data_IF_102747096854
#
_entry.id   IF_102747096854
#
_cell.length_a   1.000
_cell.length_b   1.000
_cell.length_c   1.000
_cell.angle_alpha   90.00
_cell.angle_beta   90.00
_cell.angle_gamma   90.00
#
_symmetry.space_group_name_H-M   'P 1'
#
loop_
_entity.id
_entity.type
_entity.pdbx_description
1 polymer ?
#
# COMPACT_ATOMS: atom_id res chain seq x y z
N UNK A 1 17.95 -8.99 20.08
CA UNK A 1 17.46 -9.83 19.59
C UNK A 1 15.77 -9.53 18.93
N UNK A 2 16.12 -9.93 17.61
CA UNK A 2 14.64 -9.71 16.77
C UNK A 2 14.25 -10.89 16.82
N UNK A 3 12.68 -10.89 17.25
CA UNK A 3 11.63 -12.35 17.61
C UNK A 3 10.20 -11.81 17.13
N UNK A 4 9.42 -12.53 16.78
CA UNK A 4 8.53 -12.67 16.66
C UNK A 4 7.08 -14.07 17.13
N UNK A 5 6.46 -13.88 17.95
CA UNK A 5 5.67 -14.99 18.46
C UNK A 5 4.17 -14.70 17.79
N UNK A 6 3.53 -15.20 17.05
CA UNK A 6 2.43 -15.24 16.60
C UNK A 6 1.35 -16.60 17.24
N UNK A 7 0.32 -16.17 17.71
CA UNK A 7 -0.78 -17.36 18.13
C UNK A 7 -2.05 -16.64 17.36
N UNK A 8 -2.92 -17.48 16.57
CA UNK A 8 -4.19 -17.53 16.22
C UNK A 8 -5.12 -18.43 16.61
N UNK A 9 -6.43 -17.70 17.35
CA UNK A 9 -7.02 -18.66 17.22
C UNK A 9 -8.51 -18.45 16.16
N UNK A 10 -8.21 -19.46 15.26
CA UNK A 10 -9.19 -19.44 14.31
C UNK A 10 -10.57 -20.30 14.53
N UNK A 11 -11.97 -20.21 14.06
CA UNK A 11 -12.68 -20.73 14.24
C UNK A 11 -13.60 -21.02 15.48
N UNK A 12 -12.43 -20.53 16.84
CA UNK A 12 -12.77 -20.51 18.09
C UNK A 12 -14.63 -20.57 18.51
N UNK A 13 -14.52 -21.95 19.03
CA UNK A 13 -16.16 -22.01 19.49
C UNK A 13 -16.15 -21.12 20.88
N UNK A 14 -17.19 -20.70 20.59
CA UNK A 14 -17.74 -19.97 22.19
C UNK A 14 -18.20 -20.55 22.78
N UNK A 15 -17.76 -20.60 24.63
CA UNK A 15 -18.33 -21.96 25.31
C UNK A 15 -19.62 -21.66 25.70
N UNK A 16 -21.09 -20.62 25.57
CA UNK A 16 -22.23 -20.83 25.74
C UNK A 16 -23.09 -21.06 24.22
N UNK A 17 -22.61 -20.58 23.49
CA UNK A 17 -22.68 -21.29 21.93
C UNK A 17 -21.71 -21.85 20.89
N UNK A 18 -22.25 -22.83 20.43
CA UNK A 18 -21.02 -23.72 20.26
C UNK A 18 -21.24 -23.30 18.32
N UNK A 19 -22.34 -22.83 17.85
CA UNK A 19 -22.32 -22.55 16.54
C UNK A 19 -21.78 -21.15 16.46
N UNK A 20 -21.62 -19.92 17.18
CA UNK A 20 -20.71 -18.59 17.36
C UNK A 20 -19.00 -19.26 16.97
N UNK A 21 -18.45 -18.53 15.82
CA UNK A 21 -17.33 -18.74 15.45
C UNK A 21 -16.35 -17.27 15.46
N UNK A 22 -15.59 -17.20 16.36
CA UNK A 22 -14.84 -16.54 17.22
C UNK A 22 -13.53 -16.62 15.90
N UNK A 23 -12.18 -15.15 15.11
CA UNK A 23 -11.04 -15.41 14.52
C UNK A 23 -10.54 -14.37 15.23
N UNK A 24 -9.48 -14.48 16.06
CA UNK A 24 -8.10 -13.98 16.40
C UNK A 24 -6.77 -13.91 15.64
N UNK A 25 -6.09 -13.42 15.88
CA UNK A 25 -4.72 -13.13 15.94
C UNK A 25 -3.69 -12.41 17.16
N UNK A 26 -2.85 -12.66 18.04
CA UNK A 26 -2.07 -11.77 18.37
C UNK A 26 -0.66 -11.86 18.17
N UNK A 27 0.35 -11.03 17.71
CA UNK A 27 1.53 -10.91 17.21
C UNK A 27 2.21 -10.31 18.42
N UNK A 28 3.11 -10.91 19.26
CA UNK A 28 3.90 -9.96 19.86
C UNK A 28 5.25 -9.65 18.85
N UNK A 29 5.95 -9.09 18.88
CA UNK A 29 7.35 -8.50 18.11
C UNK A 29 8.08 -7.78 18.90
N UNK A 30 9.62 -7.67 18.70
CA UNK A 30 10.41 -6.67 19.44
C UNK A 30 11.42 -6.58 18.22
N UNK A 31 12.13 -5.42 18.31
CA UNK A 31 13.12 -5.07 17.26
C UNK A 31 14.42 -5.11 18.26
N UNK A 32 14.48 -5.56 19.43
CA UNK A 32 15.87 -5.13 20.43
C UNK A 32 15.60 -4.50 20.77
N UNK A 33 15.05 -3.23 21.19
CA UNK A 33 14.85 -1.98 22.12
C UNK A 33 13.72 -1.72 22.17
N UNK A 34 12.42 -2.18 21.09
CA UNK A 34 10.83 -1.78 22.07
C UNK A 34 10.42 -3.57 21.65
N UNK A 35 9.36 -3.38 22.41
CA UNK A 35 8.57 -4.76 22.39
C UNK A 35 6.70 -4.01 22.45
N UNK A 36 5.89 -4.53 20.62
CA UNK A 36 4.96 -4.44 20.63
C UNK A 36 4.04 -5.36 20.26
N UNK A 37 2.80 -5.06 20.71
CA UNK A 37 1.58 -6.47 20.39
C UNK A 37 0.51 -6.09 19.45
N UNK A 38 0.62 -6.71 18.23
CA UNK A 38 -0.89 -6.74 17.74
C UNK A 38 -1.77 -7.31 18.17
N UNK A 39 -2.80 -6.87 17.99
CA UNK A 39 -4.14 -7.71 17.97
C UNK A 39 -5.18 -7.46 17.01
N UNK A 40 -5.43 -8.82 15.85
CA UNK A 40 -6.22 -8.46 14.97
C UNK A 40 -7.50 -9.09 15.11
N UNK A 41 -9.02 -8.67 15.52
CA UNK A 41 -10.06 -9.23 15.47
C UNK A 41 -10.92 -9.23 14.41
N UNK A 42 -10.64 -10.31 13.64
CA UNK A 42 -11.39 -10.68 12.42
C UNK A 42 -12.22 -10.65 12.06
N UNK A 43 -13.17 -11.84 12.82
CA UNK A 43 -14.06 -11.67 13.27
C UNK A 43 -14.95 -12.37 15.02
N UNK A 44 -15.78 -11.54 15.34
CA UNK A 44 -16.14 -12.02 16.47
C UNK A 44 -17.77 -12.19 16.51
N UNK A 45 -18.64 -13.45 16.97
CA UNK A 45 -19.92 -13.91 17.29
C UNK A 45 -20.15 -14.37 17.97
N UNK A 46 -19.33 -14.65 18.95
CA UNK A 46 -19.92 -14.64 21.15
C UNK A 46 -19.14 -14.37 21.78
N UNK A 47 -19.45 -13.08 22.18
CA UNK A 47 -18.36 -13.07 23.81
C UNK A 47 -19.05 -13.58 25.34
N UNK A 48 -20.32 -14.47 25.50
CA UNK A 48 -20.39 -14.27 27.05
C UNK A 48 -19.62 -15.78 26.63
N UNK A 49 -19.31 -15.70 28.19
CA UNK A 49 -18.54 -16.97 28.88
C UNK A 49 -19.53 -17.90 29.55
N UNK A 50 -18.77 -18.92 29.67
CA UNK A 50 -20.12 -20.05 30.76
C UNK A 50 -20.50 -19.37 32.12
N UNK A 51 -19.96 -18.12 32.61
CA UNK A 51 -20.60 -17.52 33.78
C UNK A 51 -21.82 -16.55 32.95
N UNK A 52 -22.12 -16.35 31.82
CA UNK A 52 -22.55 -15.57 30.93
C UNK A 52 -22.23 -13.95 31.24
N UNK A 53 -21.47 -13.89 31.77
CA UNK A 53 -20.67 -12.83 31.33
C UNK A 53 -19.69 -12.02 29.94
N UNK A 54 -19.76 -11.29 29.60
CA UNK A 54 -19.48 -11.15 28.26
C UNK A 54 -17.74 -11.20 28.18
N UNK A 55 -16.96 -11.26 27.26
CA UNK A 55 -15.14 -11.34 27.28
C UNK A 55 -14.95 -9.67 27.70
N UNK A 56 -13.92 -9.58 28.14
CA UNK A 56 -12.93 -8.66 28.23
C UNK A 56 -12.32 -8.60 26.85
N UNK A 57 -12.40 -7.86 26.12
CA UNK A 57 -10.82 -7.20 25.76
C UNK A 57 -9.21 -6.85 25.90
N UNK A 58 -8.50 -7.17 25.85
CA UNK A 58 -7.42 -6.63 26.00
C UNK A 58 -6.40 -7.74 26.77
N UNK A 59 -5.47 -7.70 27.21
CA UNK A 59 -3.99 -8.92 27.44
C UNK A 59 -3.71 -7.88 28.66
N UNK A 60 -3.19 -9.08 29.65
CA UNK A 60 -2.46 -9.29 30.65
C UNK A 60 -0.87 -9.86 30.71
N UNK A 61 0.14 -8.81 30.92
CA UNK A 61 0.84 -9.59 31.19
C UNK A 61 1.63 -10.83 31.87
N UNK A 62 0.13 -11.28 32.62
CA UNK A 62 0.72 -12.51 33.22
C UNK A 62 0.80 -12.52 34.81
N UNK A 63 1.78 -11.42 35.41
CA UNK A 63 1.93 -10.79 36.72
C UNK A 63 0.66 -9.96 37.06
N UNK A 64 -0.40 -10.02 36.64
CA UNK A 64 -1.41 -9.77 37.20
C UNK A 64 -1.58 -8.00 37.95
N UNK A 65 -0.34 -7.64 37.67
CA UNK A 65 -0.52 -5.66 37.62
C UNK A 65 0.06 -5.08 36.91
N UNK A 66 0.23 -5.49 35.45
CA UNK A 66 -0.37 -4.46 34.27
C UNK A 66 -1.00 -5.10 33.48
N UNK A 67 -2.45 -4.69 32.69
CA UNK A 67 -3.19 -4.93 32.20
C UNK A 67 -3.67 -3.52 31.24
N UNK A 68 -3.52 -3.97 30.00
CA UNK A 68 -4.83 -2.64 28.67
C UNK A 68 -6.04 -3.45 28.44
N UNK A 69 -6.90 -2.85 29.08
CA UNK A 69 -8.51 -3.16 29.26
C UNK A 69 -9.26 -1.42 28.53
N UNK A 70 -10.15 -2.20 27.03
CA UNK A 70 -10.52 -1.18 25.98
C UNK A 70 -11.61 -1.09 27.11
N UNK A 71 -12.60 -0.17 26.47
CA UNK A 71 -13.48 0.81 26.92
C UNK A 71 -14.79 -0.25 27.24
N UNK A 72 -14.82 -1.41 26.22
CA UNK A 72 -16.13 -2.31 26.06
C UNK A 72 -16.07 -3.32 27.02
N UNK A 73 -16.32 -2.97 28.03
CA UNK A 73 -16.35 -3.80 29.31
C UNK A 73 -17.20 -4.94 29.30
N UNK A 74 -17.28 -5.92 29.69
CA UNK A 74 -18.44 -6.75 30.43
C UNK A 74 -19.68 -6.44 29.50
N UNK A 75 -19.72 -6.38 28.08
CA UNK A 75 -20.53 -5.92 27.37
C UNK A 75 -21.30 -6.67 25.93
N UNK A 76 -21.95 -6.81 25.61
CA UNK A 76 -22.07 -6.88 24.26
C UNK A 76 -21.72 -6.57 22.91
N UNK A 77 -20.94 -5.05 22.87
CA UNK A 77 -20.47 -3.87 22.72
C UNK A 77 -19.14 -4.82 22.07
N UNK A 78 -18.42 -5.83 23.08
CA UNK A 78 -17.30 -6.58 22.94
C UNK A 78 -17.38 -6.98 21.32
N UNK A 79 -18.24 -7.24 20.37
CA UNK A 79 -18.19 -8.07 19.40
C UNK A 79 -18.09 -6.61 18.00
N UNK A 80 -18.37 -5.35 18.62
CA UNK A 80 -18.41 -4.04 17.47
C UNK A 80 -16.53 -3.88 17.90
N UNK A 81 -16.21 -3.89 18.10
CA UNK A 81 -14.47 -4.28 18.09
C UNK A 81 -13.53 -4.47 17.01
N UNK A 82 -14.10 -5.48 15.91
CA UNK A 82 -13.91 -5.46 14.56
C UNK A 82 -13.78 -4.69 13.74
N UNK A 83 -15.08 -3.27 14.13
CA UNK A 83 -15.35 -2.20 13.18
C UNK A 83 -14.36 -1.03 14.04
N UNK A 84 -13.33 -1.29 14.83
CA UNK A 84 -12.20 -0.24 15.82
C UNK A 84 -10.92 -0.28 15.33
N UNK A 85 -10.30 0.83 16.09
CA UNK A 85 -8.60 0.57 15.72
C UNK A 85 -8.09 1.54 16.24
N UNK A 86 -6.90 1.41 16.43
CA UNK A 86 -6.07 2.50 17.85
C UNK A 86 -5.19 2.74 16.51
N UNK A 87 -4.93 2.26 15.06
CA UNK A 87 -3.61 2.58 14.24
C UNK A 87 -4.95 2.88 12.67
N UNK A 88 -5.93 3.35 13.39
CA UNK A 88 -6.77 3.25 11.88
C UNK A 88 -6.78 2.29 10.54
N UNK A 89 -6.73 0.88 10.93
CA UNK A 89 -6.69 -0.22 10.14
C UNK A 89 -7.76 -0.88 10.69
N UNK A 90 -9.17 -0.82 10.22
CA UNK A 90 -10.20 -1.76 11.14
C UNK A 90 -9.74 -3.31 11.96
N UNK A 91 -10.01 -3.27 12.45
CA UNK A 91 -10.06 -4.79 13.53
C UNK A 91 -8.52 -4.94 13.72
N UNK A 92 -7.47 -4.14 13.56
CA UNK A 92 -6.45 -4.04 14.67
C UNK A 92 -5.79 -2.87 15.40
N UNK A 93 -5.47 -3.22 16.40
CA UNK A 93 -4.44 -2.86 17.83
C UNK A 93 -3.40 -3.38 18.16
N UNK A 94 -2.75 -1.97 18.34
CA UNK A 94 -1.38 -1.99 18.34
C UNK A 94 -1.18 -1.92 19.69
N UNK A 95 -0.59 -1.77 20.67
CA UNK A 95 0.40 -1.30 21.60
C UNK A 95 1.51 -1.93 22.10
N UNK A 96 2.15 -1.14 22.82
CA UNK A 96 3.67 -0.74 23.57
C UNK A 96 3.59 -1.67 24.44
N UNK A 97 4.68 -2.57 24.82
CA UNK A 97 4.37 -3.49 25.59
C UNK A 97 5.83 -3.26 26.81
N UNK A 98 6.51 -2.57 26.63
CA UNK A 98 8.04 -2.88 27.33
C UNK A 98 7.66 -2.42 28.92
N UNK A 99 7.61 -1.41 29.35
CA UNK A 99 6.89 -1.49 30.65
C UNK A 99 5.81 -0.38 30.99
N UNK A 100 5.17 0.47 30.20
CA UNK A 100 3.65 0.49 30.57
C UNK A 100 2.36 0.48 28.92
N UNK A 101 1.98 0.22 29.50
CA UNK A 101 0.96 -0.66 28.15
C UNK A 101 0.47 0.71 28.41
N UNK A 102 0.53 1.48 26.63
CA UNK A 102 0.19 2.65 26.29
C UNK A 102 -0.63 2.52 25.03
N UNK A 103 -1.47 3.10 24.10
CA UNK A 103 -1.34 2.80 22.88
C UNK A 103 0.00 3.45 22.36
N UNK A 104 0.12 3.27 21.11
CA UNK A 104 1.27 3.98 20.11
C UNK A 104 1.21 5.30 20.49
N UNK A 105 1.98 6.24 21.32
CA UNK A 105 2.60 7.64 21.70
C UNK A 105 3.07 7.73 20.53
N UNK A 106 3.46 8.99 20.25
CA UNK A 106 4.35 9.79 19.34
C UNK A 106 5.56 9.99 20.22
N UNK A 107 6.39 8.39 19.74
CA UNK A 107 7.39 8.21 20.12
C UNK A 107 8.47 8.06 19.15
N UNK A 108 9.08 8.82 18.80
CA UNK A 108 10.30 9.14 17.45
C UNK A 108 10.48 7.89 17.69
N UNK A 109 10.45 6.70 16.87
CA UNK A 109 11.59 5.40 16.69
C UNK A 109 12.62 6.06 15.82
N UNK A 110 13.47 4.87 15.40
CA UNK A 110 15.06 5.10 15.36
C UNK A 110 15.22 5.35 14.15
N UNK A 111 14.32 6.12 13.06
CA UNK A 111 14.27 6.77 12.09
C UNK A 111 12.80 7.06 11.07
N UNK A 112 12.86 7.45 10.06
CA UNK A 112 11.84 7.91 9.06
C UNK A 112 12.15 6.14 8.23
N UNK A 113 10.99 5.85 8.41
CA UNK A 113 10.74 3.72 7.68
C UNK A 113 9.34 3.98 6.65
N UNK A 114 9.25 2.75 5.91
CA UNK A 114 8.93 3.20 4.81
C UNK A 114 7.59 1.25 4.81
N UNK A 115 6.47 1.34 4.54
CA UNK A 115 5.91 0.49 4.33
C UNK A 115 5.00 0.33 3.00
N UNK A 116 5.04 -0.24 1.85
CA UNK A 116 5.44 -1.65 2.17
C UNK A 116 7.12 -1.24 1.32
N UNK A 117 7.97 -1.98 2.27
CA UNK A 117 9.73 -1.05 1.80
C UNK A 117 10.07 -1.51 0.61
N UNK A 118 9.70 -2.08 -0.06
CA UNK A 118 9.69 -2.82 -1.83
C UNK A 118 8.61 -2.96 -2.74
N UNK A 119 8.61 -2.49 -3.88
CA UNK A 119 7.25 -2.91 -4.82
C UNK A 119 7.93 -2.27 -6.29
N UNK A 120 6.99 -2.32 -7.20
CA UNK A 120 6.94 -2.11 -8.30
C UNK A 120 7.61 -0.52 -8.93
N UNK A 121 8.40 -0.83 -9.90
CA UNK A 121 8.82 0.59 -10.23
C UNK A 121 7.56 1.27 -11.60
N UNK A 122 6.35 0.43 -11.53
CA UNK A 122 5.32 0.70 -12.06
C UNK A 122 4.68 2.11 -11.38
N UNK A 123 4.80 2.01 -10.25
CA UNK A 123 3.72 2.77 -9.16
C UNK A 123 2.58 2.57 -8.97
N UNK A 124 2.04 3.96 -8.46
CA UNK A 124 0.53 3.95 -8.14
C UNK A 124 0.03 2.89 -7.39
N UNK A 125 0.99 2.36 -6.49
CA UNK A 125 -0.05 1.94 -5.39
C UNK A 125 0.62 2.60 -3.99
N UNK A 126 -0.60 2.27 -3.07
CA UNK A 126 -0.28 3.41 -1.74
C UNK A 126 1.16 2.61 -0.95
N UNK A 127 1.83 3.91 -0.59
CA UNK A 127 2.69 3.09 0.43
C UNK A 127 3.05 4.71 1.90
N UNK A 128 3.20 3.77 3.11
CA UNK A 128 3.43 4.92 3.75
C UNK A 128 4.52 5.23 4.33
N UNK A 129 5.30 6.24 4.88
CA UNK A 129 5.78 7.01 5.99
C UNK A 129 5.46 6.58 7.49
N UNK A 130 6.51 6.27 7.98
CA UNK A 130 6.20 5.96 9.55
C UNK A 130 7.57 6.36 10.32
N UNK A 131 7.41 5.64 11.62
CA UNK A 131 8.30 5.90 12.73
C UNK A 131 9.28 7.21 13.03
N UNK A 132 8.60 8.06 12.14
CA UNK A 132 8.92 9.66 12.89
C UNK A 132 7.36 10.22 13.21
N UNK A 133 7.51 11.09 13.20
CA UNK A 133 6.36 11.87 14.71
C UNK A 133 6.10 13.17 13.70
N UNK A 134 4.43 13.04 12.93
CA UNK A 134 4.01 13.98 11.75
C UNK A 134 3.31 14.53 12.69
N UNK A 135 3.83 15.93 13.27
CA UNK A 135 3.15 17.11 13.57
C UNK A 135 2.55 17.45 12.02
N UNK A 136 1.29 18.43 12.56
CA UNK A 136 0.72 18.86 11.38
C UNK A 136 1.19 19.84 10.39
N UNK A 137 2.35 20.22 10.38
CA UNK A 137 3.68 20.73 9.80
C UNK A 137 3.72 19.95 7.97
N UNK A 138 3.55 21.42 7.03
CA UNK A 138 3.55 20.82 5.69
C UNK A 138 5.10 20.50 5.37
N UNK A 139 4.78 19.38 5.13
CA UNK A 139 5.69 18.43 4.59
C UNK A 139 6.83 18.03 2.79
N UNK A 140 7.51 17.96 3.06
CA UNK A 140 7.95 17.78 1.39
C UNK A 140 8.73 16.42 1.11
N UNK A 141 7.93 15.56 0.08
CA UNK A 141 9.04 14.35 0.31
C UNK A 141 9.67 14.28 -0.97
N UNK A 142 10.46 14.10 -0.85
CA UNK A 142 11.55 13.90 -2.18
C UNK A 142 11.66 12.62 -2.43
N UNK A 143 11.42 11.84 -3.93
CA UNK A 143 11.26 10.33 -3.95
C UNK A 143 12.84 10.52 -4.95
N UNK A 144 14.50 10.35 -5.08
CA UNK A 144 15.00 9.83 -6.04
C UNK A 144 15.21 11.45 -6.49
N UNK A 145 15.65 12.47 -5.77
CA UNK A 145 16.03 13.28 -6.20
C UNK A 145 14.31 14.67 -6.53
N UNK A 146 13.35 14.22 -6.75
CA UNK A 146 11.99 14.83 -7.20
C UNK A 146 11.22 14.94 -6.34
N UNK A 147 10.75 16.21 -5.86
CA UNK A 147 9.88 16.61 -4.91
C UNK A 147 8.47 15.85 -5.73
N UNK A 148 7.98 15.41 -4.53
CA UNK A 148 6.24 14.43 -4.77
C UNK A 148 5.41 15.78 -4.06
N UNK A 149 3.90 15.53 -4.31
CA UNK A 149 3.12 16.27 -3.38
C UNK A 149 1.89 15.24 -3.62
N UNK A 150 1.57 13.84 -4.19
CA UNK A 150 0.49 13.45 -3.98
C UNK A 150 0.84 12.63 -2.55
N UNK A 151 0.84 13.31 -1.42
CA UNK A 151 1.23 12.38 -0.37
C UNK A 151 0.49 13.15 0.93
N UNK A 152 -0.25 12.47 1.21
CA UNK A 152 -0.88 13.61 2.90
C UNK A 152 -1.20 12.94 4.14
N UNK A 153 -0.79 13.67 5.05
CA UNK A 153 -0.58 13.51 6.67
C UNK A 153 -2.27 12.67 7.02
N UNK A 154 -1.83 11.78 7.18
CA UNK A 154 -3.44 10.58 7.74
C UNK A 154 -3.30 11.29 9.04
N UNK A 155 -2.65 10.44 9.93
CA UNK A 155 -2.48 10.95 11.44
C UNK A 155 -1.07 11.29 11.97
N UNK A 156 -0.83 11.62 13.54
CA UNK A 156 0.58 11.67 13.38
C UNK A 156 1.16 10.36 13.51
N UNK A 157 0.75 9.35 13.16
CA UNK A 157 1.81 8.12 13.22
C UNK A 157 2.75 7.62 11.82
N UNK A 158 1.66 8.45 10.71
CA UNK A 158 2.26 8.19 9.18
C UNK A 158 1.43 9.08 8.32
N UNK A 159 2.25 8.98 6.84
CA UNK A 159 1.63 9.55 5.68
C UNK A 159 1.51 8.78 4.80
N UNK A 160 0.51 8.82 3.64
CA UNK A 160 0.32 8.08 2.96
C UNK A 160 0.70 9.00 1.88
N UNK A 161 1.45 7.80 0.70
CA UNK A 161 1.73 8.79 -0.53
C UNK A 161 1.33 7.42 -1.53
N UNK A 162 0.97 8.10 -2.89
CA UNK A 162 1.20 7.27 -3.88
C UNK A 162 2.76 7.08 -4.25
N UNK A 163 2.95 5.86 -4.72
CA UNK A 163 4.56 5.36 -4.96
C UNK A 163 4.41 6.24 -6.43
N UNK A 164 5.21 6.69 -7.24
CA UNK A 164 5.61 7.28 -8.72
C UNK A 164 6.16 6.37 -9.14
N UNK A 165 6.24 6.31 -10.73
CA UNK A 165 6.61 5.67 -11.65
C UNK A 165 8.37 5.90 -11.55
N UNK A 166 9.32 4.85 -10.78
CA UNK A 166 10.74 4.78 -10.79
C UNK A 166 11.33 4.30 -11.63
N UNK A 167 12.60 5.07 -12.51
CA UNK A 167 12.84 4.67 -13.66
C UNK A 167 14.25 3.53 -13.53
N UNK A 168 14.62 3.52 -12.10
CA UNK A 168 15.48 2.43 -12.09
C UNK A 168 14.91 1.31 -11.14
N UNK A 169 15.26 -0.03 -11.27
CA UNK A 169 15.09 -1.38 -10.38
C UNK A 169 15.98 -1.45 -9.47
N UNK A 170 16.38 -0.13 -8.28
CA UNK A 170 17.60 -0.04 -7.61
C UNK A 170 16.77 0.10 -6.09
N UNK A 171 17.86 0.86 -4.83
CA UNK A 171 17.34 1.16 -3.82
C UNK A 171 17.24 2.88 -4.41
N UNK A 172 15.70 2.87 -4.10
CA UNK A 172 15.10 4.49 -4.07
C UNK A 172 15.04 5.11 -2.57
N UNK A 173 16.08 6.29 -2.76
CA UNK A 173 15.75 7.11 -1.33
C UNK A 173 14.85 8.06 -1.56
N UNK A 174 14.00 7.55 -0.44
CA UNK A 174 13.56 8.75 0.17
C UNK A 174 13.32 9.69 1.31
N UNK A 175 13.25 10.94 1.22
CA UNK A 175 13.88 12.17 2.10
C UNK A 175 12.53 13.21 2.23
N UNK A 176 12.28 13.54 3.70
CA UNK A 176 11.35 13.82 4.04
C UNK A 176 11.98 15.37 4.55
N UNK A 177 11.44 16.37 3.85
CA UNK A 177 11.70 17.54 4.12
C UNK A 177 10.60 18.69 5.13
N UNK A 178 11.17 19.28 6.06
CA UNK A 178 10.06 20.41 6.28
C UNK A 178 10.32 21.59 5.17
N UNK A 179 8.86 21.74 4.44
CA UNK A 179 8.31 22.66 3.70
C UNK A 179 9.18 24.16 3.94
N UNK A 180 8.96 24.54 5.33
CA UNK A 180 8.95 26.22 5.16
C UNK A 180 10.71 26.16 5.67
N UNK A 181 11.70 25.23 6.09
CA UNK A 181 12.91 25.65 6.71
C UNK A 181 13.90 24.47 5.43
N UNK A 182 13.28 24.01 4.76
CA UNK A 182 13.71 22.73 3.58
C UNK A 182 14.94 22.13 4.44
N UNK A 183 15.17 21.83 5.55
CA UNK A 183 15.75 21.01 6.35
C UNK A 183 15.10 19.65 6.17
N UNK A 184 15.97 19.25 5.87
CA UNK A 184 16.06 17.37 5.77
C UNK A 184 16.04 16.47 7.40
N UNK A 185 14.91 16.12 7.48
CA UNK A 185 13.80 15.69 8.87
C UNK A 185 14.50 14.41 8.95
N UNK A 186 14.75 13.50 7.53
CA UNK A 186 15.10 12.30 7.90
C UNK A 186 14.94 11.71 6.34
N UNK A 187 15.76 10.15 6.63
CA UNK A 187 15.26 9.68 5.06
C UNK A 187 15.18 8.29 5.29
N UNK A 188 14.68 7.29 4.14
CA UNK A 188 14.79 6.03 4.17
C UNK A 188 14.77 5.49 2.95
N UNK A 189 15.05 4.29 2.79
CA UNK A 189 15.30 3.28 1.43
C UNK A 189 13.52 2.42 1.19
N UNK A 190 13.64 2.52 -0.23
CA UNK A 190 12.39 1.86 -0.84
C UNK A 190 13.38 0.74 -1.92
N UNK A 191 12.94 -0.39 -1.97
CA UNK A 191 13.38 -1.24 -2.98
C UNK A 191 12.85 -1.43 -4.13
N UNK A 192 12.89 -0.70 -5.41
CA UNK A 192 12.15 -1.02 -6.43
C UNK A 192 12.41 -1.94 -7.31
N UNK A 193 11.37 -2.76 -7.58
CA UNK A 193 11.85 -3.77 -8.69
C UNK A 193 10.79 -3.91 -10.47
N UNK A 194 11.65 -4.61 -11.22
CA UNK A 194 10.84 -4.52 -12.17
C UNK A 194 10.03 -5.73 -11.80
N UNK A 195 8.95 -6.17 -11.75
CA UNK A 195 7.92 -7.19 -11.94
C UNK A 195 8.61 -7.48 -13.48
N UNK A 196 8.25 -9.27 -13.27
CA UNK A 196 8.41 -9.85 -14.38
C UNK A 196 7.61 -9.44 -15.55
N UNK A 197 7.68 -9.61 -16.77
CA UNK A 197 6.42 -9.14 -17.70
C UNK A 197 6.16 -10.14 -18.25
N UNK A 198 5.27 -11.08 -17.41
CA UNK A 198 4.48 -12.33 -18.54
C UNK A 198 3.12 -11.79 -19.52
N UNK A 199 3.22 -10.48 -20.54
CA UNK A 199 2.66 -10.13 -20.93
C UNK A 199 1.36 -10.98 -21.98
N UNK A 200 2.45 -12.03 -22.32
CA UNK A 200 1.93 -13.40 -23.02
C UNK A 200 1.11 -14.10 -22.38
N UNK A 201 0.77 -14.15 -21.24
CA UNK A 201 -0.36 -14.81 -20.37
C UNK A 201 -1.03 -13.92 -20.31
N UNK A 202 -1.41 -12.50 -20.94
CA UNK A 202 -2.84 -11.85 -21.21
C UNK A 202 -3.07 -11.49 -22.59
N UNK A 203 -2.21 -11.33 -23.23
CA UNK A 203 -2.47 -11.08 -25.43
C UNK A 203 -1.97 -12.09 -25.70
N UNK A 204 -2.43 -12.21 -26.92
CA UNK A 204 -2.27 -13.38 -27.70
C UNK A 204 -0.82 -12.96 -28.73
N UNK A 205 -0.59 -11.33 -28.66
CA UNK A 205 -0.23 -11.05 -29.68
C UNK A 205 0.96 -10.18 -29.20
N UNK A 206 1.25 -10.28 -27.93
CA UNK A 206 2.30 -9.71 -26.70
C UNK A 206 3.44 -9.86 -27.74
N UNK A 207 3.91 -10.72 -28.50
CA UNK A 207 5.48 -10.61 -28.79
C UNK A 207 5.77 -9.99 -30.13
N UNK A 208 4.37 -9.86 -31.25
CA UNK A 208 3.93 -8.39 -32.28
C UNK A 208 3.75 -6.84 -31.37
N UNK A 209 3.37 -6.93 -30.19
CA UNK A 209 3.30 -5.95 -29.91
C UNK A 209 4.45 -4.83 -29.57
N UNK A 210 5.75 -5.94 -28.63
CA UNK A 210 6.29 -5.23 -28.05
C UNK A 210 7.49 -4.57 -29.16
N UNK A 211 7.33 -5.38 -30.48
CA UNK A 211 8.51 -5.31 -31.65
C UNK A 211 7.82 -3.84 -32.24
N UNK A 212 6.15 -3.40 -32.08
CA UNK A 212 5.53 -2.85 -33.45
C UNK A 212 5.87 -1.23 -32.86
N UNK A 213 6.55 -0.34 -34.21
CA UNK A 213 6.60 0.52 -34.69
C UNK A 213 5.42 1.39 -34.87
N UNK A 214 4.43 2.04 -34.02
CA UNK A 214 3.59 3.40 -34.47
C UNK A 214 3.90 4.70 -34.58
N UNK A 215 3.85 4.91 -35.88
CA UNK A 215 3.42 6.12 -36.33
C UNK A 215 2.15 6.85 -36.34
N UNK A 216 2.34 8.67 -36.52
CA UNK A 216 1.40 9.23 -35.99
C UNK A 216 -0.10 9.43 -36.77
N UNK A 217 -0.14 9.07 -37.83
CA UNK A 217 -1.13 8.99 -39.14
C UNK A 217 -1.90 7.75 -39.24
N UNK A 218 -1.46 6.72 -38.71
CA UNK A 218 -2.57 6.16 -39.16
C UNK A 218 -2.33 4.22 -38.64
N UNK A 219 -2.34 4.06 -37.33
CA UNK A 219 -1.47 3.05 -36.44
C UNK A 219 -2.46 2.97 -35.49
N UNK A 220 -3.25 1.51 -35.08
CA UNK A 220 -3.76 1.56 -33.99
C UNK A 220 -3.04 0.61 -33.49
N UNK A 221 -3.39 0.38 -31.95
CA UNK A 221 -2.39 -0.57 -30.95
C UNK A 221 -3.58 -1.15 -30.53
N UNK A 222 -3.44 -2.61 -30.86
CA UNK A 222 -4.30 -3.35 -31.21
C UNK A 222 -3.85 -4.76 -30.18
N UNK A 223 -4.94 -4.45 -29.14
CA UNK A 223 -4.28 -5.37 -27.97
C UNK A 223 -5.01 -6.58 -28.16
N UNK A 224 -4.85 -7.66 -28.43
CA UNK A 224 -5.71 -9.59 -28.37
C UNK A 224 -5.42 -9.87 -27.36
N UNK A 225 -6.32 -10.44 -26.34
CA UNK A 225 -6.69 -10.73 -25.29
C UNK A 225 -6.54 -12.71 -25.46
N UNK A 226 -5.60 -12.97 -24.71
CA UNK A 226 -5.93 -14.61 -24.39
C UNK A 226 -7.47 -14.84 -23.90
N UNK A 227 -8.19 -15.85 -24.50
CA UNK A 227 -9.68 -16.50 -23.71
C UNK A 227 -8.88 -17.83 -22.88
N UNK A 228 -8.47 -17.15 -21.48
CA UNK A 228 -7.85 -18.19 -20.67
C UNK A 228 -8.61 -18.04 -19.11
N UNK A 229 -7.84 -18.97 -18.08
CA UNK A 229 -8.63 -18.77 -16.75
C UNK A 229 -8.54 -17.07 -16.13
N UNK A 230 -7.69 -16.59 -16.91
CA UNK A 230 -6.78 -15.39 -15.82
C UNK A 230 -7.76 -14.28 -16.82
N UNK A 231 -7.67 -13.75 -17.42
CA UNK A 231 -8.79 -13.02 -18.88
C UNK A 231 -10.04 -13.07 -18.10
N UNK A 232 -10.63 -14.52 -18.49
CA UNK A 232 -11.89 -14.54 -17.98
C UNK A 232 -12.50 -14.53 -16.35
N UNK A 233 -11.49 -14.49 -15.60
CA UNK A 233 -12.05 -13.70 -14.60
C UNK A 233 -11.69 -12.92 -13.51
N UNK A 234 -10.76 -11.94 -14.29
CA UNK A 234 -10.50 -10.76 -13.31
C UNK A 234 -10.80 -9.64 -14.55
N UNK A 235 -11.21 -8.30 -13.66
CA UNK A 235 -11.52 -7.11 -14.74
C UNK A 235 -9.79 -5.99 -14.94
N UNK A 236 -9.73 -5.55 -15.98
CA UNK A 236 -8.07 -5.37 -15.88
C UNK A 236 -8.48 -3.31 -16.29
N UNK A 237 -7.55 -2.67 -15.95
CA UNK A 237 -7.71 -1.49 -16.33
C UNK A 237 -5.78 -1.46 -16.83
N UNK A 238 -6.16 -0.68 -18.19
CA UNK A 238 -5.35 -0.31 -19.33
C UNK A 238 -4.84 1.05 -18.93
N UNK A 239 -3.44 1.10 -18.64
CA UNK A 239 -2.58 2.52 -18.77
C UNK A 239 -1.43 2.10 -19.50
N UNK A 240 -1.41 3.81 -19.89
CA UNK A 240 -0.35 3.94 -21.30
C UNK A 240 1.20 4.10 -20.58
N UNK A 241 1.68 4.33 -20.62
CA UNK A 241 3.18 5.04 -20.48
C UNK A 241 4.18 5.45 -21.32
N UNK A 242 4.05 6.80 -21.63
CA UNK A 242 5.28 7.16 -22.53
C UNK A 242 6.27 7.73 -22.43
N UNK A 243 7.67 7.15 -22.87
CA UNK A 243 8.94 7.58 -22.70
C UNK A 243 9.24 8.76 -23.77
N UNK A 244 8.78 9.61 -23.84
CA UNK A 244 10.18 10.45 -24.94
C UNK A 244 11.36 10.67 -24.41
N UNK A 245 12.12 10.30 -25.06
CA UNK A 245 13.83 10.97 -24.78
C UNK A 245 13.71 11.67 -26.13
N UNK A 246 14.10 12.87 -25.44
CA UNK A 246 14.60 13.78 -26.70
C UNK A 246 16.05 13.68 -27.01
N UNK A 247 16.05 13.17 -28.73
CA UNK A 247 17.29 13.49 -29.20
C UNK A 247 17.37 14.56 -29.69
N UNK A 248 18.88 15.69 -28.64
CA UNK A 248 19.49 16.71 -29.25
C UNK A 248 20.53 16.30 -30.64
N UNK A 249 20.42 16.80 -31.36
CA UNK A 249 21.08 17.24 -33.01
C UNK A 249 22.32 17.80 -32.86
N UNK A 250 22.89 17.71 -32.00
CA UNK A 250 24.63 17.45 -31.30
C UNK A 250 24.54 16.38 -30.31
N UNK A 251 25.69 15.36 -30.94
CA UNK A 251 25.39 14.75 -29.83
C UNK A 251 26.25 14.54 -28.57
N UNK A 252 25.34 15.39 -27.71
CA UNK A 252 25.41 15.34 -26.61
C UNK A 252 24.35 14.57 -26.24
N UNK A 253 24.15 13.82 -25.80
CA UNK A 253 22.66 13.15 -24.97
C UNK A 253 22.50 13.39 -23.99
N UNK A 254 21.28 14.27 -24.17
CA UNK A 254 20.33 14.86 -23.33
C UNK A 254 19.55 13.72 -22.91
N UNK A 255 19.39 13.30 -21.62
CA UNK A 255 19.10 11.97 -21.08
C UNK A 255 17.07 12.75 -20.34
N UNK A 256 17.06 13.82 -20.80
CA UNK A 256 15.88 14.34 -20.85
C UNK A 256 14.59 13.21 -20.99
N UNK A 257 14.57 12.14 -19.89
CA UNK A 257 13.33 11.50 -20.09
C UNK A 257 12.17 12.04 -19.74
N UNK A 258 10.87 12.67 -20.68
CA UNK A 258 10.08 12.75 -20.07
C UNK A 258 8.84 11.29 -20.54
N UNK A 259 8.58 11.82 -19.19
CA UNK A 259 7.71 10.48 -18.76
C UNK A 259 5.93 11.06 -18.52
N UNK A 260 5.20 10.32 -19.54
CA UNK A 260 3.92 10.78 -19.39
C UNK A 260 2.99 9.42 -19.31
N UNK A 261 2.45 9.38 -18.48
CA UNK A 261 0.92 8.39 -17.69
C UNK A 261 -0.21 9.14 -19.31
N UNK A 262 -0.93 7.89 -19.98
CA UNK A 262 -1.56 8.11 -20.72
C UNK A 262 -3.05 7.51 -20.28
N UNK A 263 -3.53 8.18 -19.63
CA UNK A 263 -4.74 7.85 -19.36
C UNK A 263 -5.78 7.81 -20.21
N UNK A 264 -6.23 6.38 -20.56
CA UNK A 264 -7.16 6.12 -21.52
C UNK A 264 -9.08 6.66 -21.70
N UNK A 265 -9.13 6.83 -20.45
CA UNK A 265 -10.17 7.11 -19.72
C UNK A 265 -11.14 6.01 -19.87
N UNK A 266 -10.45 4.01 -19.88
CA UNK A 266 -11.21 3.63 -19.94
C UNK A 266 -11.26 3.09 -18.39
N UNK A 267 -12.55 2.85 -17.96
CA UNK A 267 -12.98 1.99 -17.18
C UNK A 267 -12.32 0.57 -17.21
N UNK A 268 -12.40 0.13 -15.99
CA UNK A 268 -12.53 -1.70 -15.65
C UNK A 268 -13.18 -1.91 -17.02
N UNK A 269 -11.90 -2.76 -17.83
CA UNK A 269 -12.69 -4.11 -18.86
C UNK A 269 -12.41 -4.71 -18.31
N UNK A 270 -13.97 -5.53 -18.95
CA UNK A 270 -14.09 -6.97 -18.68
C UNK A 270 -13.73 -7.87 -19.86
N UNK A 271 -12.63 -8.77 -20.08
CA UNK A 271 -12.13 -9.47 -20.79
C UNK A 271 -12.92 -10.87 -20.48
N UNK A 272 -13.81 -11.03 -20.18
CA UNK A 272 -14.57 -12.21 -19.95
C UNK A 272 -15.03 -11.99 -21.37
N UNK A 273 -15.75 -11.28 -22.00
CA UNK A 273 -16.73 -10.77 -22.94
C UNK A 273 -15.59 -9.94 -24.26
N UNK A 274 -14.51 -9.65 -24.47
CA UNK A 274 -13.82 -8.50 -25.06
C UNK A 274 -12.61 -9.14 -25.80
N UNK A 275 -12.61 -9.68 -26.65
CA UNK A 275 -11.26 -10.48 -26.80
C UNK A 275 -9.74 -9.58 -27.78
N UNK A 276 -10.78 -8.49 -28.46
CA UNK A 276 -9.92 -7.09 -28.80
C UNK A 276 -10.18 -5.67 -28.34
N UNK A 277 -9.00 -4.75 -27.72
CA UNK A 277 -9.31 -3.53 -27.88
C UNK A 277 -8.41 -3.25 -28.72
N UNK A 278 -8.71 -2.27 -30.15
CA UNK A 278 -8.29 -0.98 -30.47
C UNK A 278 -8.20 0.10 -29.89
N UNK A 279 -6.65 0.80 -29.87
CA UNK A 279 -6.38 2.21 -29.30
C UNK A 279 -5.97 3.07 -30.35
N UNK A 280 -6.46 3.76 -31.17
CA UNK A 280 -6.02 5.05 -32.55
C UNK A 280 -5.38 5.91 -31.45
N UNK A 281 -3.95 5.70 -32.09
CA UNK A 281 -2.91 6.62 -31.81
C UNK A 281 -3.42 8.36 -31.36
N UNK A 282 -4.35 8.82 -31.91
CA UNK A 282 -5.09 10.41 -31.62
C UNK A 282 -6.03 10.07 -29.87
N UNK A 283 -6.00 8.89 -29.47
CA UNK A 283 -6.23 8.31 -28.56
C UNK A 283 -4.83 8.83 -27.33
N UNK A 284 -3.73 8.07 -27.86
CA UNK A 284 -2.50 7.84 -26.85
C UNK A 284 -1.81 9.51 -26.75
N UNK A 285 -1.78 10.04 -27.97
CA UNK A 285 -1.51 11.42 -28.73
C UNK A 285 -1.72 12.06 -29.06
N UNK A 286 -3.22 12.81 -28.05
CA UNK A 286 -4.39 14.17 -28.94
C UNK A 286 -3.35 14.98 -29.50
N UNK A 287 -3.60 15.19 -30.63
CA UNK A 287 -2.85 16.51 -31.37
C UNK A 287 -3.40 17.63 -30.88
N UNK A 288 -2.51 18.34 -30.55
CA UNK A 288 -2.66 19.49 -29.90
C UNK A 288 -3.05 20.32 -31.17
N UNK A 289 -4.29 20.77 -31.32
CA UNK A 289 -5.11 21.71 -31.81
C UNK A 289 -3.98 22.62 -32.35
N UNK A 290 -3.61 23.15 -33.28
CA UNK A 290 -2.44 24.23 -33.41
C UNK A 290 -3.07 25.75 -32.66
N UNK A 291 -3.11 26.24 -31.95
CA UNK A 291 -3.29 27.87 -31.49
C UNK A 291 -2.65 28.57 -32.48
N UNK A 292 -3.57 28.92 -33.01
CA UNK A 292 -3.41 29.78 -34.51
C UNK A 292 -3.30 31.07 -33.57
#
# INVERSE_FOLDING_TARGET
MLWTFIVTWHQLSNSKNSTNRNTYQAILNTNGFYLFTLFIYHKLQGSQGSSSIHSQIGFNTGDKMKYYKEKMYFSPLVLTIVNDSNIDILDQFVFHTSDNFSDIQYVTSTGLQVSSFRGSIYGRYEFRLHGICFNKSVYEIHIHNQIFNDCRVFNSLYIVCLMPMLMDSDKIKIELYGRENKILIDSTEFLAHVPEDHGEIILSNYDNLTHQIVYPNNDELNLQFQSNAITRKYRFQTVIYDYATQLSSDNQILYNRIRQRIDLGLDYVNLSTTDNLNISYNMIFPVKTNPN
#
